data_IF_046244350697
#
_entry.id   IF_046244350697
#
_cell.length_a   1.000
_cell.length_b   1.000
_cell.length_c   1.000
_cell.angle_alpha   90.00
_cell.angle_beta   90.00
_cell.angle_gamma   90.00
#
_symmetry.space_group_name_H-M   'P 1'
#
loop_
_entity.id
_entity.type
_entity.pdbx_description
1 polymer ?
#
# COMPACT_ATOMS: atom_id res chain seq x y z
N UNK A 1 9.05 5.74 6.86
CA UNK A 1 8.50 5.41 6.58
C UNK A 1 9.06 4.35 5.37
N UNK A 2 8.50 3.37 5.38
CA UNK A 2 8.53 1.82 4.58
C UNK A 2 7.64 1.86 3.15
N UNK A 3 8.67 1.81 1.84
CA UNK A 3 7.63 1.51 1.11
C UNK A 3 8.28 -0.19 0.79
N UNK A 4 7.21 -0.87 -0.16
CA UNK A 4 7.15 -2.28 -0.60
C UNK A 4 6.66 -2.33 -2.39
N UNK A 5 7.53 -2.58 -2.99
CA UNK A 5 7.16 -2.51 -4.35
C UNK A 5 6.96 -4.09 -4.67
N UNK A 6 5.87 -4.52 -5.33
CA UNK A 6 5.72 -5.71 -5.52
C UNK A 6 4.78 -7.01 -4.18
N UNK A 7 4.28 -6.02 -3.78
CA UNK A 7 3.20 -6.46 -2.45
C UNK A 7 2.30 -7.53 -2.30
N UNK A 8 1.93 -7.38 -3.93
CA UNK A 8 0.81 -8.37 -4.47
C UNK A 8 1.35 -9.71 -5.00
N UNK A 9 2.63 -9.97 -4.76
CA UNK A 9 2.95 -11.61 -4.45
C UNK A 9 3.23 -11.88 -3.58
N UNK A 10 3.30 -13.33 -3.65
CA UNK A 10 3.37 -14.15 -2.34
C UNK A 10 4.31 -13.54 -1.44
N UNK A 11 5.36 -13.46 -2.06
CA UNK A 11 6.47 -12.73 -0.77
C UNK A 11 6.15 -11.90 -0.23
N UNK A 12 5.62 -10.98 -1.35
CA UNK A 12 4.79 -9.08 -1.05
C UNK A 12 3.79 -9.28 0.58
N UNK A 13 2.83 -10.52 0.42
CA UNK A 13 2.22 -10.33 1.28
C UNK A 13 2.86 -11.39 2.57
N UNK A 14 3.67 -11.96 2.71
CA UNK A 14 3.76 -12.91 4.11
C UNK A 14 5.53 -11.44 4.74
N UNK A 15 5.82 -10.61 3.70
CA UNK A 15 6.76 -9.61 4.11
C UNK A 15 5.04 -8.88 4.55
N UNK A 16 4.35 -8.29 3.99
CA UNK A 16 3.63 -7.17 4.57
C UNK A 16 2.78 -7.69 6.17
N UNK A 17 2.84 -8.98 6.34
CA UNK A 17 1.82 -9.95 7.39
C UNK A 17 2.94 -9.60 8.60
N UNK A 18 4.25 -10.31 8.00
CA UNK A 18 5.27 -9.98 9.16
C UNK A 18 5.53 -8.64 9.88
N UNK A 19 5.61 -7.60 8.82
CA UNK A 19 5.95 -6.09 9.05
C UNK A 19 5.10 -5.65 9.84
N UNK A 20 3.61 -6.15 9.70
CA UNK A 20 2.62 -5.60 10.37
C UNK A 20 2.33 -5.89 11.68
N UNK A 21 3.49 -7.01 12.42
CA UNK A 21 3.53 -7.61 13.94
C UNK A 21 4.22 -6.83 14.39
N UNK A 22 4.97 -6.17 14.01
CA UNK A 22 5.95 -4.99 14.55
C UNK A 22 6.55 -3.34 14.34
N UNK A 23 5.55 -3.08 13.18
CA UNK A 23 5.37 -1.98 12.73
C UNK A 23 3.53 -1.47 12.25
N UNK A 24 3.37 -0.33 12.67
CA UNK A 24 2.18 0.09 12.81
C UNK A 24 2.19 0.45 10.89
N UNK A 25 0.80 -0.06 10.44
CA UNK A 25 0.57 0.35 9.31
C UNK A 25 0.88 1.24 8.42
N UNK A 26 0.25 2.33 9.12
CA UNK A 26 0.68 3.81 8.85
C UNK A 26 2.13 3.90 8.24
N UNK A 27 2.98 3.27 8.80
CA UNK A 27 4.36 3.73 8.33
C UNK A 27 4.88 2.74 6.91
N UNK A 28 3.54 1.77 6.66
CA UNK A 28 4.09 0.81 5.13
C UNK A 28 2.99 1.73 4.00
N UNK A 29 4.06 1.47 2.84
CA UNK A 29 3.66 1.94 1.57
C UNK A 29 3.48 0.83 0.83
N UNK A 30 2.65 0.45 0.21
CA UNK A 30 2.67 -0.56 -0.77
C UNK A 30 2.65 0.18 -2.28
N UNK A 31 3.47 -0.22 -3.10
CA UNK A 31 3.46 0.40 -4.26
C UNK A 31 2.70 -0.94 -5.07
N UNK A 32 2.05 -0.55 -6.19
CA UNK A 32 1.57 -2.03 -7.23
C UNK A 32 0.88 -1.05 -8.26
N UNK A 33 1.51 -1.99 -9.39
CA UNK A 33 1.36 -1.93 -10.58
C UNK A 33 -0.31 -1.51 -10.95
N UNK A 34 -0.86 -2.46 -10.14
CA UNK A 34 -2.31 -2.32 -10.71
C UNK A 34 -2.84 -2.73 -9.07
N UNK A 35 -3.93 -1.33 -8.36
CA UNK A 35 -4.38 -1.21 -7.05
C UNK A 35 -5.60 -2.32 -6.84
N UNK A 36 -6.37 -2.52 -8.11
CA UNK A 36 -7.78 -3.25 -7.91
C UNK A 36 -7.65 -4.78 -7.81
N UNK A 37 -6.02 -5.52 -8.36
CA UNK A 37 -5.59 -6.93 -7.61
C UNK A 37 -4.92 -7.02 -6.09
N UNK A 38 -4.99 -5.88 -5.83
CA UNK A 38 -3.69 -5.80 -4.28
C UNK A 38 -5.32 -5.54 -3.04
N UNK A 39 -5.73 -6.55 -2.56
CA UNK A 39 -6.19 -6.19 -1.58
C UNK A 39 -5.78 -6.54 -0.34
N UNK A 40 -5.14 -6.21 0.84
CA UNK A 40 -5.44 -5.59 1.81
C UNK A 40 -4.69 -4.19 2.01
N UNK A 41 -4.47 -3.10 1.26
CA UNK A 41 -3.76 -2.09 1.17
C UNK A 41 -4.94 -0.67 0.30
N UNK A 42 -6.18 -0.35 0.61
CA UNK A 42 -6.91 0.73 0.01
C UNK A 42 -6.22 1.72 1.00
N UNK A 43 -4.94 1.83 0.58
CA UNK A 43 -4.53 3.35 1.22
C UNK A 43 -3.68 3.85 0.14
N UNK A 44 -4.03 3.32 -1.12
CA UNK A 44 -3.78 4.70 -2.49
C UNK A 44 -5.03 5.53 -2.00
N UNK A 45 -4.33 6.14 -1.34
CA UNK A 45 -5.04 8.00 -1.50
C UNK A 45 -5.36 8.11 -3.13
N UNK A 46 -6.68 8.03 -3.25
CA UNK A 46 -7.13 8.06 -4.81
C UNK A 46 -6.34 10.18 -4.75
N UNK A 47 -5.42 10.31 -5.19
CA UNK A 47 -5.45 11.76 -5.45
C UNK A 47 -5.97 12.85 -6.48
N UNK A 48 -7.16 11.82 -7.01
CA UNK A 48 -8.07 11.96 -7.81
C UNK A 48 -9.12 12.97 -6.45
N UNK A 49 -8.84 14.32 -5.99
CA UNK A 49 -9.28 15.11 -5.37
C UNK A 49 -10.21 16.10 -6.37
N UNK A 50 -11.58 16.06 -6.65
CA UNK A 50 -11.80 16.85 -7.47
C UNK A 50 -12.57 18.45 -6.53
N UNK A 51 -11.40 19.67 -7.22
CA UNK A 51 -11.60 20.30 -6.98
C UNK A 51 -10.03 20.87 -6.13
N UNK A 52 -9.54 21.93 -6.72
CA UNK A 52 -8.22 22.16 -5.98
C UNK A 52 -7.36 23.13 -6.50
N UNK A 53 -7.92 23.67 -8.44
CA UNK A 53 -7.15 24.47 -8.77
C UNK A 53 -7.88 26.17 -9.09
N UNK A 54 -7.93 26.63 -7.78
CA UNK A 54 -8.33 27.78 -7.94
C UNK A 54 -8.47 28.10 -6.40
#
# INVERSE_FOLDING_TARGET
MIAITGATGQLGQHVIENLLKTTPASHLVAIVRNPKKSRPAQSARDCRSPGGLR
#
